data_IF_636608554618
#
_entry.id   IF_636608554618
#
_cell.length_a   1.000
_cell.length_b   1.000
_cell.length_c   1.000
_cell.angle_alpha   90.00
_cell.angle_beta   90.00
_cell.angle_gamma   90.00
#
_symmetry.space_group_name_H-M   'P 1'
#
loop_
_entity.id
_entity.type
_entity.pdbx_description
1 polymer ?
#
# COMPACT_ATOMS: atom_id res chain seq x y z
N UNK A 1 -20.28 4.91 -6.85
CA UNK A 1 -19.20 3.89 -5.98
C UNK A 1 -18.46 4.32 -4.97
N UNK A 2 -18.73 3.27 -3.63
CA UNK A 2 -18.41 3.78 -2.44
C UNK A 2 -17.10 3.79 -2.55
N UNK A 3 -15.72 4.89 -2.63
CA UNK A 3 -14.13 4.77 -2.25
C UNK A 3 -13.95 3.64 -0.83
N UNK A 4 -13.78 2.85 -1.42
CA UNK A 4 -13.17 1.78 -0.30
C UNK A 4 -11.83 2.73 0.63
N UNK A 5 -12.68 2.90 1.82
CA UNK A 5 -11.70 3.55 2.60
C UNK A 5 -10.56 2.52 3.33
N UNK A 6 -8.96 3.13 3.16
CA UNK A 6 -7.69 2.80 3.96
C UNK A 6 -8.08 2.33 5.05
N UNK A 7 -7.90 1.05 4.91
CA UNK A 7 -7.90 0.56 6.94
C UNK A 7 -6.66 0.73 7.47
N UNK A 8 -6.58 0.56 8.53
CA UNK A 8 -5.41 0.72 9.42
C UNK A 8 -4.45 -0.56 9.10
N UNK A 9 -4.69 -1.39 9.02
CA UNK A 9 -3.86 -2.58 8.55
C UNK A 9 -2.95 -2.73 6.95
N UNK A 10 -3.85 -1.91 5.81
CA UNK A 10 -3.46 -1.27 4.76
C UNK A 10 -2.65 -0.07 5.01
N UNK A 11 -2.93 0.47 5.95
CA UNK A 11 -1.96 1.65 6.29
C UNK A 11 -0.66 1.32 7.13
N UNK A 12 -0.84 0.69 7.68
CA UNK A 12 -0.17 -0.13 8.38
C UNK A 12 1.08 -1.07 7.67
N UNK A 13 1.17 -1.74 6.33
CA UNK A 13 1.60 -2.36 5.60
C UNK A 13 1.82 -1.58 4.66
N UNK A 14 1.52 -0.28 4.35
CA UNK A 14 2.15 0.83 3.51
C UNK A 14 3.29 1.40 3.91
N UNK A 15 3.25 1.59 5.12
CA UNK A 15 4.16 2.38 5.88
C UNK A 15 5.19 1.47 6.21
N UNK A 16 5.53 -0.30 6.32
CA UNK A 16 6.17 -0.45 6.94
C UNK A 16 7.18 -1.35 5.47
N UNK A 17 6.22 -1.47 4.18
CA UNK A 17 6.40 -1.63 2.89
C UNK A 17 7.57 -0.61 2.56
N UNK A 18 6.85 0.83 2.91
CA UNK A 18 8.29 1.94 2.87
C UNK A 18 9.15 1.95 3.15
N UNK A 19 9.88 1.61 4.10
CA UNK A 19 10.18 1.15 5.92
C UNK A 19 11.20 0.30 5.12
N UNK A 20 10.92 -0.70 4.74
CA UNK A 20 11.29 -2.01 4.27
C UNK A 20 12.17 -1.50 2.70
N UNK A 21 11.16 -1.35 1.67
CA UNK A 21 11.73 -1.64 0.42
C UNK A 21 11.90 -0.42 -0.11
N UNK A 22 12.02 1.03 0.69
CA UNK A 22 11.99 2.54 0.35
C UNK A 22 10.82 2.99 -0.48
N UNK A 23 10.77 4.28 -0.41
CA UNK A 23 9.68 5.27 -1.03
C UNK A 23 9.53 5.15 -2.73
N UNK A 24 8.88 4.84 -3.10
CA UNK A 24 9.03 4.63 -4.68
C UNK A 24 8.82 3.02 -4.92
N UNK A 25 8.55 2.32 -4.38
CA UNK A 25 8.99 0.99 -4.83
C UNK A 25 7.51 0.28 -4.40
N UNK A 26 6.52 0.96 -4.80
CA UNK A 26 5.26 0.43 -4.69
C UNK A 26 4.68 -0.44 -4.90
N UNK A 27 5.14 -1.16 -6.43
CA UNK A 27 4.91 -2.58 -6.92
C UNK A 27 5.58 -3.60 -6.22
N UNK A 28 6.71 -3.48 -5.73
CA UNK A 28 7.26 -3.82 -4.98
C UNK A 28 6.27 -4.32 -3.27
N UNK A 29 5.93 -3.19 -3.06
CA UNK A 29 5.51 -3.43 -2.34
C UNK A 29 4.54 -3.70 -2.20
N UNK A 30 3.04 -3.63 -3.34
CA UNK A 30 2.13 -4.56 -3.39
C UNK A 30 2.15 -5.85 -3.85
N UNK A 31 3.56 -6.62 -4.27
CA UNK A 31 3.66 -7.47 -4.53
C UNK A 31 3.98 -8.68 -3.54
N UNK A 32 4.05 -7.79 -2.08
CA UNK A 32 4.34 -8.34 -0.89
C UNK A 32 3.27 -9.40 -0.39
N UNK A 33 3.43 -10.63 -0.56
CA UNK A 33 2.84 -11.37 -0.02
C UNK A 33 1.98 -11.13 1.43
N UNK A 34 3.16 -10.42 2.21
CA UNK A 34 3.10 -9.95 3.77
C UNK A 34 2.14 -8.92 3.85
N UNK A 35 1.94 -8.27 2.79
CA UNK A 35 0.73 -7.04 2.89
C UNK A 35 -0.60 -7.32 1.83
N UNK A 36 -1.52 -6.70 2.86
CA UNK A 36 -2.84 -6.71 2.13
C UNK A 36 -3.56 -5.81 2.41
N UNK A 37 -3.45 -5.25 0.61
CA UNK A 37 -4.24 -4.43 0.20
C UNK A 37 -5.31 -4.55 -0.99
N UNK A 38 -5.91 -5.33 -0.12
CA UNK A 38 -7.90 -5.04 -0.60
C UNK A 38 -8.02 -4.63 -2.10
N UNK A 39 -7.40 -5.26 -3.05
CA UNK A 39 -7.79 -4.54 -4.59
C UNK A 39 -7.10 -3.28 -4.75
N UNK A 40 -6.23 -2.71 -3.90
CA UNK A 40 -5.49 -1.56 -4.35
C UNK A 40 -4.62 -1.89 -5.66
N UNK A 41 -4.02 -0.87 -6.18
CA UNK A 41 -2.61 -1.03 -7.29
C UNK A 41 -1.67 0.18 -6.66
N UNK A 42 -0.64 -0.27 -7.39
CA UNK A 42 0.57 0.24 -7.06
C UNK A 42 0.60 1.85 -7.59
N UNK A 43 -0.54 2.59 -8.18
CA UNK A 43 -1.15 3.77 -7.96
C UNK A 43 -1.50 4.49 -6.48
N UNK A 44 -2.45 3.42 -6.50
CA UNK A 44 -3.43 4.08 -4.73
C UNK A 44 -2.84 3.84 -4.07
N UNK A 45 -1.19 3.21 -3.41
CA UNK A 45 -0.31 3.02 -2.59
C UNK A 45 0.49 4.34 -2.63
N UNK A 46 1.07 4.83 -3.73
CA UNK A 46 1.70 6.11 -4.08
C UNK A 46 0.52 7.50 -3.68
N UNK A 47 -0.51 7.50 -3.91
CA UNK A 47 -1.96 8.16 -3.45
C UNK A 47 -1.83 8.22 -2.05
N UNK A 48 -1.59 7.63 -1.69
CA UNK A 48 -2.19 7.26 -0.39
C UNK A 48 -0.92 8.25 0.56
N UNK A 49 0.06 7.89 0.41
CA UNK A 49 1.74 8.10 0.84
C UNK A 49 1.94 9.13 0.65
N UNK A 50 1.34 10.11 -0.63
CA UNK A 50 1.23 11.46 -1.11
C UNK A 50 0.40 12.34 -0.41
#
# INVERSE_FOLDING_TARGET
RKRNKWTAQETKDLLTGVSLFGVGKWKKILDCEDFHFNNRTAVDLKDRFR
#
